data_IF_667457365101
#
_entry.id   IF_667457365101
#
_cell.length_a   1.000
_cell.length_b   1.000
_cell.length_c   1.000
_cell.angle_alpha   90.00
_cell.angle_beta   90.00
_cell.angle_gamma   90.00
#
_symmetry.space_group_name_H-M   'P 1'
#
loop_
_entity.id
_entity.type
_entity.pdbx_description
1 polymer ?
#
# COMPACT_ATOMS: atom_id res chain seq x y z
N UNK A 1 -33.40 11.48 -14.30
CA UNK A 1 -32.10 12.61 -13.40
C UNK A 1 -31.78 11.43 -12.49
N UNK A 2 -29.95 11.42 -13.09
CA UNK A 2 -29.14 10.21 -12.68
C UNK A 2 -28.56 10.98 -10.84
N UNK A 3 -28.27 9.85 -10.13
CA UNK A 3 -28.04 9.49 -8.87
C UNK A 3 -26.49 9.78 -9.14
N UNK A 4 -25.89 10.83 -9.28
CA UNK A 4 -24.67 11.22 -9.14
C UNK A 4 -24.17 11.36 -8.02
N UNK A 5 -24.76 11.57 -6.55
CA UNK A 5 -24.17 11.92 -5.63
C UNK A 5 -22.94 11.28 -4.46
N UNK A 6 -22.16 10.13 -4.71
CA UNK A 6 -21.59 9.06 -3.86
C UNK A 6 -20.30 9.69 -3.72
N UNK A 7 -19.74 9.62 -5.49
CA UNK A 7 -18.56 9.97 -5.71
C UNK A 7 -17.91 11.36 -5.06
N UNK A 8 -18.51 12.37 -5.47
CA UNK A 8 -18.23 13.69 -4.43
C UNK A 8 -18.35 13.66 -3.35
N UNK A 9 -18.86 12.96 -2.10
CA UNK A 9 -19.50 12.98 -0.71
C UNK A 9 -18.08 12.74 -0.24
N UNK A 10 -17.63 11.33 -0.37
CA UNK A 10 -16.08 11.19 0.21
C UNK A 10 -15.10 11.71 -0.13
N UNK A 11 -15.10 12.30 -1.34
CA UNK A 11 -14.24 13.39 -1.91
C UNK A 11 -14.17 14.90 -0.76
N UNK A 12 -15.07 15.35 -0.74
CA UNK A 12 -15.31 16.79 -0.18
C UNK A 12 -15.42 16.03 0.94
N UNK A 13 -15.27 14.83 1.75
CA UNK A 13 -15.80 14.61 3.17
C UNK A 13 -14.05 14.23 3.70
N UNK A 14 -12.89 13.58 2.92
CA UNK A 14 -11.71 13.60 2.83
C UNK A 14 -11.26 14.92 3.19
N UNK A 15 -11.33 15.54 1.94
CA UNK A 15 -10.93 17.80 2.29
C UNK A 15 -11.25 18.15 3.33
N UNK A 16 -12.56 17.69 3.98
CA UNK A 16 -12.84 18.52 5.03
C UNK A 16 -12.41 18.11 6.61
N UNK A 17 -11.77 16.75 6.41
CA UNK A 17 -11.45 16.70 7.49
C UNK A 17 -9.92 16.55 7.21
N UNK A 18 -9.24 16.89 6.02
CA UNK A 18 -7.07 17.16 6.15
C UNK A 18 -7.21 16.27 5.05
N UNK A 19 -7.61 15.07 5.09
CA UNK A 19 -7.29 14.16 4.07
C UNK A 19 -6.81 14.10 2.81
N UNK A 20 -5.67 13.63 2.20
CA UNK A 20 -5.42 14.10 0.24
C UNK A 20 -6.18 12.91 -0.44
N UNK A 21 -6.73 12.34 0.25
CA UNK A 21 -7.71 11.66 -0.97
C UNK A 21 -8.94 10.41 0.08
N UNK A 22 -9.50 10.46 -0.22
CA UNK A 22 -10.64 9.41 -0.15
C UNK A 22 -10.40 7.71 0.27
N UNK A 23 -9.36 7.31 -0.73
CA UNK A 23 -8.94 5.95 0.03
C UNK A 23 -8.70 6.08 1.12
N UNK A 24 -8.40 7.08 1.73
CA UNK A 24 -8.01 7.13 3.49
C UNK A 24 -9.17 6.77 4.87
N UNK A 25 -9.78 6.69 3.92
CA UNK A 25 -11.54 6.02 4.94
C UNK A 25 -10.99 4.39 4.87
N UNK A 26 -10.57 4.19 3.67
CA UNK A 26 -10.49 2.57 3.88
C UNK A 26 -9.79 1.87 4.87
N UNK A 27 -8.39 2.73 4.66
CA UNK A 27 -7.28 2.21 5.76
C UNK A 27 -7.63 2.62 7.51
N UNK A 28 -8.59 4.08 7.27
CA UNK A 28 -9.58 4.38 8.69
C UNK A 28 -10.28 2.62 9.30
N UNK A 29 -11.04 2.73 8.58
CA UNK A 29 -12.39 1.51 8.28
C UNK A 29 -10.80 0.56 8.76
N UNK A 30 -10.20 -0.08 8.13
CA UNK A 30 -9.45 -1.02 8.81
C UNK A 30 -8.44 -1.33 10.07
N UNK A 31 -7.54 0.05 9.84
CA UNK A 31 -7.42 0.35 11.13
C UNK A 31 -8.88 0.00 12.22
N UNK A 32 -9.54 0.80 12.39
CA UNK A 32 -10.33 0.46 13.21
C UNK A 32 -11.00 -0.83 13.54
N UNK A 33 -11.30 -1.55 12.53
CA UNK A 33 -11.78 -2.70 12.79
C UNK A 33 -10.77 -3.74 13.41
N UNK A 34 -9.45 -3.55 12.87
CA UNK A 34 -8.46 -4.88 13.33
C UNK A 34 -7.37 -4.65 13.46
N UNK A 35 -6.76 -3.27 13.78
CA UNK A 35 -5.81 -2.55 14.86
C UNK A 35 -4.38 -3.10 14.08
N UNK A 36 -4.25 -2.85 12.22
CA UNK A 36 -3.21 -3.84 12.17
C UNK A 36 -1.77 -2.75 12.41
N UNK A 37 -2.07 -1.40 12.41
CA UNK A 37 -0.81 -0.77 12.78
C UNK A 37 -0.78 -0.14 14.05
N UNK A 38 0.11 -0.98 14.63
CA UNK A 38 0.24 -0.61 16.40
C UNK A 38 0.94 0.79 16.84
N UNK A 39 0.50 1.44 18.12
CA UNK A 39 1.54 2.18 18.78
C UNK A 39 3.69 2.00 17.97
N UNK A 40 4.02 3.20 17.70
CA UNK A 40 5.77 2.74 17.19
C UNK A 40 5.50 2.27 16.71
N UNK A 41 4.70 1.09 15.46
CA UNK A 41 4.69 0.35 14.67
C UNK A 41 6.22 0.95 13.06
N UNK A 42 6.42 0.28 12.52
CA UNK A 42 7.38 0.51 11.25
C UNK A 42 6.63 0.05 10.14
N UNK A 43 6.07 0.98 9.42
CA UNK A 43 5.78 0.76 8.14
C UNK A 43 5.45 1.00 6.85
N UNK A 44 5.05 0.42 5.85
CA UNK A 44 5.40 0.72 4.53
C UNK A 44 4.49 1.01 3.66
N UNK A 45 4.49 1.79 2.83
CA UNK A 45 2.78 1.78 2.23
C UNK A 45 3.44 1.60 0.87
N UNK A 46 2.65 0.93 0.06
CA UNK A 46 3.09 0.23 -1.35
C UNK A 46 2.22 1.04 -2.88
N UNK A 47 2.83 1.84 -3.13
CA UNK A 47 2.22 2.96 -4.44
C UNK A 47 1.31 3.88 -3.63
N UNK A 48 2.13 4.84 -2.54
CA UNK A 48 1.71 5.67 -1.57
C UNK A 48 0.91 6.87 -2.09
N UNK A 49 0.93 7.05 -3.46
CA UNK A 49 0.61 8.29 -3.91
C UNK A 49 -0.78 8.01 -4.22
N UNK A 50 -1.59 9.34 -3.44
CA UNK A 50 -1.23 10.98 -3.26
C UNK A 50 -0.53 11.12 -1.57
N UNK A 51 -0.80 9.96 -0.96
CA UNK A 51 -0.03 10.03 0.57
C UNK A 51 -1.90 9.72 1.56
N UNK A 52 -2.85 9.53 1.39
CA UNK A 52 -3.84 9.36 1.75
C UNK A 52 -3.80 8.28 3.06
N UNK A 53 -3.22 7.04 3.23
CA UNK A 53 -2.43 6.08 3.16
C UNK A 53 -1.70 6.42 4.59
N UNK A 54 -0.66 7.30 3.98
CA UNK A 54 0.43 7.71 4.61
C UNK A 54 -0.12 8.87 6.18
N UNK A 55 -0.88 9.49 6.05
CA UNK A 55 -1.27 10.25 6.88
C UNK A 55 -2.46 9.38 8.40
N UNK A 56 -2.99 8.30 7.71
CA UNK A 56 -3.24 7.51 8.49
C UNK A 56 -2.80 6.29 9.32
N UNK A 57 -1.75 5.99 8.76
CA UNK A 57 -0.72 5.78 9.18
C UNK A 57 0.27 6.14 10.39
N UNK A 58 0.73 7.30 9.74
CA UNK A 58 1.45 8.43 10.79
C UNK A 58 0.67 8.56 11.86
N UNK A 59 -0.55 8.81 12.19
CA UNK A 59 -1.89 8.88 13.14
C UNK A 59 -1.94 7.75 14.37
N UNK A 60 -1.92 6.68 13.16
CA UNK A 60 -1.84 5.50 13.96
C UNK A 60 -0.97 5.09 15.00
N UNK A 61 0.25 5.38 14.83
CA UNK A 61 1.63 5.67 15.37
C UNK A 61 1.52 5.79 16.65
N UNK A 62 0.55 7.19 17.06
CA UNK A 62 0.25 7.50 18.07
C UNK A 62 1.28 8.89 18.49
N UNK A 63 1.60 9.01 20.09
CA UNK A 63 2.03 10.06 20.29
C UNK A 63 3.30 10.23 19.90
N UNK A 64 3.77 11.44 19.62
CA UNK A 64 5.04 11.63 18.75
C UNK A 64 6.86 10.57 19.66
N UNK A 65 6.40 11.39 21.27
CA UNK A 65 7.31 10.29 21.94
C UNK A 65 7.31 9.01 21.72
N UNK A 66 6.00 7.96 21.28
CA UNK A 66 6.21 6.86 21.08
C UNK A 66 7.04 6.37 19.92
N UNK A 67 7.76 6.74 19.01
CA UNK A 67 8.85 6.52 18.18
C UNK A 67 7.70 5.97 16.91
N UNK A 68 8.48 4.99 16.16
CA UNK A 68 7.48 4.45 14.59
C UNK A 68 8.15 5.27 13.36
N UNK A 69 8.12 4.73 12.72
CA UNK A 69 8.06 5.15 10.94
C UNK A 69 7.09 4.82 9.86
N UNK A 70 6.94 5.53 9.02
CA UNK A 70 6.31 4.90 8.07
C UNK A 70 7.13 5.35 6.54
N UNK A 71 7.23 4.65 5.98
CA UNK A 71 8.08 4.67 3.86
C UNK A 71 6.89 4.83 3.18
N UNK A 72 6.59 5.82 2.67
CA UNK A 72 5.97 5.37 1.05
C UNK A 72 6.78 5.46 0.06
N UNK A 73 6.73 4.34 -0.95
CA UNK A 73 6.81 4.29 -2.06
C UNK A 73 6.12 4.60 -3.36
N UNK A 74 6.66 5.23 -4.03
CA UNK A 74 5.18 5.19 -5.83
C UNK A 74 6.21 5.59 -6.66
N UNK A 75 6.15 5.86 -7.84
CA UNK A 75 6.53 6.10 -8.95
C UNK A 75 6.80 7.45 -9.29
N UNK A 76 5.64 8.52 -8.80
CA UNK A 76 5.11 9.58 -8.24
C UNK A 76 6.13 9.86 -7.28
N UNK A 77 6.19 11.50 -7.07
CA UNK A 77 6.42 12.21 -5.95
C UNK A 77 5.34 12.21 -4.96
N UNK A 78 5.15 12.31 -3.90
CA UNK A 78 4.51 12.48 -2.68
C UNK A 78 4.56 13.30 -2.16
N UNK A 79 3.95 14.50 -1.81
CA UNK A 79 3.84 15.08 -0.71
C UNK A 79 3.42 15.29 0.31
N UNK A 80 2.82 14.86 1.62
CA UNK A 80 2.10 15.22 2.25
C UNK A 80 1.71 16.12 3.47
N UNK A 81 0.95 16.89 3.27
CA UNK A 81 0.12 18.01 4.18
C UNK A 81 0.98 17.57 5.68
N UNK A 82 1.74 18.69 6.28
CA UNK A 82 1.44 18.34 8.04
C UNK A 82 0.88 18.08 8.72
N UNK A 83 -0.48 18.57 8.32
CA UNK A 83 -1.99 17.73 8.67
C UNK A 83 -2.07 16.27 8.24
N UNK A 84 -1.69 15.91 9.61
CA UNK A 84 -1.98 13.77 9.84
C UNK A 84 -0.53 13.84 9.84
N UNK A 85 0.32 14.64 9.20
CA UNK A 85 1.78 13.75 9.25
C UNK A 85 3.19 14.53 9.76
N UNK A 86 3.82 13.63 10.33
CA UNK A 86 4.67 14.46 10.80
C UNK A 86 6.23 13.80 10.49
N UNK A 87 7.51 14.23 10.79
CA UNK A 87 8.46 13.72 10.18
C UNK A 87 8.87 12.04 10.11
N UNK A 88 8.12 11.99 10.74
CA UNK A 88 8.33 9.74 11.05
C UNK A 88 7.88 9.75 9.41
N UNK A 89 6.97 10.62 8.82
CA UNK A 89 6.61 9.55 7.22
C UNK A 89 7.79 10.36 6.09
N UNK A 90 8.45 9.35 5.72
CA UNK A 90 9.51 9.47 4.48
C UNK A 90 8.84 9.22 2.92
N UNK A 91 9.09 9.46 2.00
CA UNK A 91 8.75 9.19 0.43
C UNK A 91 9.88 8.79 -0.25
N UNK A 92 9.94 7.74 -0.85
CA UNK A 92 10.56 7.49 -1.72
C UNK A 92 9.95 7.74 -3.15
N UNK A 93 10.64 7.77 -4.39
CA UNK A 93 10.18 7.84 -5.63
C UNK A 93 11.36 6.23 -6.24
N UNK A 94 10.49 5.38 -6.45
CA UNK A 94 10.76 4.11 -6.99
C UNK A 94 9.43 3.34 -7.08
N UNK A 95 10.20 2.22 -8.22
CA UNK A 95 8.88 1.72 -9.16
C UNK A 95 8.93 0.47 -7.95
N UNK A 96 7.64 -0.17 -7.49
CA UNK A 96 7.56 -1.47 -6.21
C UNK A 96 8.20 -2.48 -6.46
N UNK A 97 7.67 -2.51 -8.24
CA UNK A 97 7.99 -3.73 -9.25
C UNK A 97 9.41 -4.24 -9.41
N UNK A 98 10.67 -3.38 -9.25
CA UNK A 98 11.69 -3.35 -9.68
C UNK A 98 12.36 -3.55 -7.97
N UNK A 99 11.81 -3.33 -7.38
CA UNK A 99 12.36 -2.76 -5.80
C UNK A 99 12.96 -4.28 -5.15
N UNK A 100 14.31 -3.86 -4.50
CA UNK A 100 14.77 -5.64 -4.18
C UNK A 100 14.32 -5.52 -2.72
N UNK A 101 14.21 -6.53 -1.99
CA UNK A 101 14.32 -6.77 -0.45
C UNK A 101 15.47 -5.94 -0.11
N UNK A 102 16.71 -6.43 0.02
CA UNK A 102 17.59 -5.49 0.35
C UNK A 102 17.54 -4.28 0.63
N UNK A 103 17.04 -3.49 -0.72
CA UNK A 103 17.18 -1.97 -1.18
C UNK A 103 16.28 -1.57 0.28
N UNK A 104 15.25 -2.30 0.14
CA UNK A 104 13.71 -2.12 1.18
C UNK A 104 13.80 -1.97 2.50
N UNK A 105 14.46 -3.06 2.96
CA UNK A 105 15.09 -3.51 4.17
C UNK A 105 16.00 -2.59 4.23
N UNK A 106 17.10 -2.14 4.10
CA UNK A 106 17.94 -0.78 4.20
C UNK A 106 17.20 0.37 4.56
N UNK A 107 16.17 0.98 3.86
CA UNK A 107 15.59 1.77 4.09
C UNK A 107 14.57 2.00 5.45
N UNK A 108 14.77 0.75 6.21
CA UNK A 108 13.54 0.39 7.16
C UNK A 108 14.79 1.25 8.65
N UNK A 109 13.92 1.76 9.59
CA UNK A 109 15.47 2.34 10.42
C UNK A 109 15.87 1.08 11.61
N UNK A 110 17.04 0.99 11.42
CA UNK A 110 18.05 0.17 12.13
C UNK A 110 18.24 -1.32 10.56
N UNK A 111 17.87 -1.00 9.89
CA UNK A 111 17.67 -2.31 8.82
C UNK A 111 16.78 -3.20 9.48
N UNK A 112 15.85 -3.21 10.89
CA UNK A 112 14.72 -4.16 10.91
C UNK A 112 14.11 -4.46 10.09
N UNK A 113 13.88 -4.27 8.78
CA UNK A 113 12.63 -4.46 8.38
C UNK A 113 11.17 -3.76 8.59
N UNK A 114 10.14 -3.89 7.67
CA UNK A 114 8.87 -3.43 8.47
C UNK A 114 8.15 -4.25 9.27
N UNK A 115 7.16 -3.56 10.44
CA UNK A 115 6.25 -4.63 11.31
C UNK A 115 5.01 -4.52 10.46
N UNK A 116 4.49 -4.06 9.50
CA UNK A 116 3.36 -3.74 8.58
C UNK A 116 3.47 -3.20 7.29
N UNK A 117 3.28 -4.02 6.32
CA UNK A 117 3.28 -3.84 4.65
C UNK A 117 1.88 -3.71 4.32
N UNK A 118 1.55 -2.06 3.91
CA UNK A 118 0.03 -1.57 3.17
C UNK A 118 0.27 -1.81 1.81
N UNK A 119 -0.80 -1.98 1.04
CA UNK A 119 -0.96 -1.88 -0.57
C UNK A 119 -2.30 -1.49 -0.51
N UNK A 120 -2.73 -0.22 -1.52
CA UNK A 120 -4.10 -0.51 -2.33
C UNK A 120 -3.24 -0.10 -3.98
N UNK A 121 -2.36 -0.95 -3.95
CA UNK A 121 -2.03 -1.04 -5.67
C UNK A 121 -2.76 -1.22 -6.92
N UNK A 122 -3.39 -0.65 -7.80
CA UNK A 122 -4.03 -0.97 -8.69
C UNK A 122 -3.11 -0.58 -10.35
N UNK A 123 -3.48 -1.74 -11.14
CA UNK A 123 -3.06 -1.18 -12.19
C UNK A 123 -3.29 -0.84 -13.06
N UNK A 124 -2.77 -0.27 -14.13
CA UNK A 124 -3.27 1.10 -15.32
C UNK A 124 -4.71 -0.29 -16.22
N UNK A 125 -6.17 0.18 -16.28
CA UNK A 125 -6.99 -0.73 -16.28
C UNK A 125 -7.19 -0.55 -17.55
N UNK A 126 -6.94 -1.37 -18.78
CA UNK A 126 -6.99 -1.73 -19.93
C UNK A 126 -8.75 -2.00 -20.47
N UNK A 127 -9.66 -1.78 -19.38
CA UNK A 127 -10.94 -2.66 -19.61
C UNK A 127 -11.15 -3.92 -20.28
N UNK A 128 -9.70 -4.48 -19.67
CA UNK A 128 -9.89 -6.06 -20.25
C UNK A 128 -9.80 -7.03 -19.10
N UNK A 129 -11.26 -7.82 -18.66
CA UNK A 129 -11.33 -7.96 -17.17
C UNK A 129 -10.64 -8.97 -16.98
N UNK A 130 -9.81 -10.11 -18.17
CA UNK A 130 -8.93 -11.51 -17.54
C UNK A 130 -7.89 -10.43 -17.60
N UNK A 131 -7.35 -9.20 -18.42
CA UNK A 131 -5.85 -8.79 -18.06
C UNK A 131 -5.67 -8.31 -17.08
N UNK A 132 -6.43 -7.27 -16.55
CA UNK A 132 -7.06 -6.48 -15.48
C UNK A 132 -6.91 -7.26 -14.32
N UNK A 133 -7.65 -8.45 -13.85
CA UNK A 133 -7.13 -9.40 -13.03
C UNK A 133 -6.00 -10.31 -12.65
N UNK A 134 -5.26 -10.21 -13.93
CA UNK A 134 -3.87 -10.95 -13.89
C UNK A 134 -3.05 -10.12 -13.15
N UNK A 135 -3.28 -8.58 -14.18
CA UNK A 135 -2.03 -7.32 -13.06
C UNK A 135 -2.48 -6.87 -11.89
N UNK A 136 -3.84 -7.36 -11.18
CA UNK A 136 -4.23 -6.96 -10.06
C UNK A 136 -3.67 -8.47 -9.05
N UNK A 137 -3.52 -9.42 -9.92
CA UNK A 137 -2.91 -10.33 -8.77
C UNK A 137 -1.49 -9.99 -8.76
N UNK A 138 -0.70 -10.34 -10.08
CA UNK A 138 1.03 -10.06 -9.47
C UNK A 138 1.49 -8.74 -8.99
N UNK A 139 0.38 -7.44 -8.79
CA UNK A 139 1.03 -6.75 -7.86
C UNK A 139 0.75 -6.74 -6.65
N UNK A 140 -0.79 -7.63 -6.43
CA UNK A 140 -1.14 -8.33 -5.20
C UNK A 140 0.15 -9.60 -4.17
N UNK A 141 0.94 -10.55 -5.63
CA UNK A 141 2.00 -11.32 -5.22
C UNK A 141 3.26 -10.38 -4.91
N UNK A 142 3.69 -9.63 -5.44
CA UNK A 142 4.45 -8.67 -5.71
C UNK A 142 4.35 -7.90 -4.10
N UNK A 143 2.96 -7.55 -3.72
CA UNK A 143 3.13 -7.26 -1.96
C UNK A 143 3.51 -7.91 -1.18
N UNK A 144 2.80 -9.60 -1.46
CA UNK A 144 3.13 -10.03 -0.73
C UNK A 144 4.32 -10.88 -0.31
N UNK A 145 5.30 -10.89 -1.48
CA UNK A 145 6.90 -10.81 -1.53
C UNK A 145 7.37 -9.87 -0.88
N UNK A 146 7.70 -9.03 -1.25
CA UNK A 146 8.06 -7.73 -0.46
C UNK A 146 7.53 -7.70 1.22
N UNK A 147 7.07 -8.52 1.61
CA UNK A 147 6.34 -8.41 2.97
C UNK A 147 6.81 -9.53 4.03
N UNK A 148 7.08 -10.95 2.78
CA UNK A 148 7.82 -11.91 3.61
C UNK A 148 9.13 -12.02 3.34
N UNK A 149 9.79 -11.12 2.78
CA UNK A 149 11.45 -10.79 2.24
C UNK A 149 12.18 -12.10 2.06
N UNK A 150 13.36 -12.24 2.48
CA UNK A 150 14.28 -13.55 2.05
C UNK A 150 13.79 -14.18 2.84
N UNK A 151 12.90 -14.81 3.78
CA UNK A 151 12.35 -15.93 4.30
C UNK A 151 11.62 -17.23 3.94
N UNK A 152 11.11 -16.89 2.57
CA UNK A 152 10.21 -17.88 1.67
C UNK A 152 10.97 -17.99 -0.11
N UNK A 153 11.31 -18.63 0.11
CA UNK A 153 11.63 -19.34 -1.52
C UNK A 153 10.11 -19.80 -2.00
N UNK A 154 9.41 -18.66 -2.99
CA UNK A 154 7.97 -19.35 -3.37
C UNK A 154 8.22 -19.99 -4.52
N UNK A 155 8.23 -21.32 -4.56
CA UNK A 155 8.80 -22.63 -5.32
C UNK A 155 7.40 -21.90 -6.32
N UNK A 156 8.33 -21.82 -7.80
CA UNK A 156 7.10 -21.50 -8.95
C UNK A 156 5.83 -22.47 -9.07
N UNK A 157 4.53 -21.92 -9.02
CA UNK A 157 3.34 -22.61 -9.32
C UNK A 157 3.84 -23.77 -11.21
N UNK A 158 4.77 -24.64 -10.19
CA UNK A 158 4.69 -25.52 -12.21
C UNK A 158 2.87 -25.27 -12.86
N UNK A 159 2.89 -24.76 -13.57
CA UNK A 159 2.04 -25.15 -14.95
C UNK A 159 1.80 -26.70 -14.53
N UNK A 160 0.64 -27.36 -14.25
CA UNK A 160 0.26 -28.48 -14.26
C UNK A 160 0.12 -29.33 -15.87
N UNK A 161 0.87 -30.12 -16.14
CA UNK A 161 0.95 -30.46 -17.39
C UNK A 161 -0.47 -31.22 -17.89
N UNK A 162 -1.58 -31.38 -16.98
CA UNK A 162 -2.49 -32.13 -17.00
C UNK A 162 -3.46 -31.44 -17.77
N UNK A 163 -3.41 -30.30 -17.88
CA UNK A 163 -4.38 -29.83 -18.53
C UNK A 163 -3.82 -30.29 -20.67
N UNK A 164 -3.77 -31.01 -20.89
CA UNK A 164 -3.93 -31.34 -22.40
C UNK A 164 -5.39 -30.97 -22.86
N UNK A 165 -5.03 -30.36 -23.82
CA UNK A 165 -6.38 -30.09 -25.06
C UNK A 165 -6.81 -31.66 -25.21
N UNK A 166 -7.90 -31.54 -24.94
CA UNK A 166 -8.61 -33.32 -25.26
C UNK A 166 -9.26 -32.60 -26.78
N UNK A 167 -8.30 -32.69 -27.78
CA UNK A 167 -9.08 -32.59 -29.14
C UNK A 167 -9.81 -33.50 -29.72
N UNK A 168 -11.18 -33.33 -29.60
CA UNK A 168 -11.88 -33.34 -30.70
C UNK A 168 -12.85 -32.36 -31.29
#
# INVERSE_FOLDING_TARGET
MGVGGTANFFYKEAQRLGYVARSAFKLLQIQKQHNIINRGATVLDLSCAPGGWLQVACQSLGPFHGGGSVLGVDTKKVKVPPLHCDYRVQTISADVTALSHHRLRALSPKDKGFSVVLSDMCPLISGITTKDAVLSFELGMRALDLALGNKIHLEPIDDDPSCSDDGK
#
